data_IF_954585824168
#
_entry.id   IF_954585824168
#
_cell.length_a   1.000
_cell.length_b   1.000
_cell.length_c   1.000
_cell.angle_alpha   90.00
_cell.angle_beta   90.00
_cell.angle_gamma   90.00
#
_symmetry.space_group_name_H-M   'P 1'
#
loop_
_entity.id
_entity.type
_entity.pdbx_description
1 polymer ?
#
# COMPACT_ATOMS: atom_id res chain seq x y z
N UNK A 1 -7.42 47.55 -3.55
CA UNK A 1 -8.21 46.65 -3.80
C UNK A 1 -7.42 45.90 -5.25
N UNK A 2 -6.36 46.48 -5.74
CA UNK A 2 -5.12 45.44 -6.27
C UNK A 2 -4.56 44.59 -5.25
N UNK A 3 -4.07 44.68 -4.18
CA UNK A 3 -3.34 44.00 -3.74
C UNK A 3 -4.06 42.96 -3.28
N UNK A 4 -5.51 42.96 -2.64
CA UNK A 4 -6.33 42.03 -2.26
C UNK A 4 -6.58 41.10 -3.12
N UNK A 5 -6.95 41.13 -4.36
CA UNK A 5 -6.73 40.53 -5.94
C UNK A 5 -5.94 39.76 -5.63
N UNK A 6 -4.51 40.06 -6.11
CA UNK A 6 -3.38 39.54 -6.20
C UNK A 6 -2.89 38.52 -4.73
N UNK A 7 -3.10 38.65 -3.71
CA UNK A 7 -3.30 37.65 -2.64
C UNK A 7 -4.54 36.35 -3.11
N UNK A 8 -5.36 36.82 -2.92
CA UNK A 8 -6.62 36.03 -3.60
C UNK A 8 -6.23 34.58 -5.21
N UNK A 9 -5.68 35.66 -5.78
CA UNK A 9 -4.92 34.99 -6.79
C UNK A 9 -3.84 33.72 -6.68
N UNK A 10 -3.04 34.49 -5.77
CA UNK A 10 -1.84 33.74 -5.15
C UNK A 10 -2.29 32.35 -4.41
N UNK A 11 -3.10 32.92 -3.67
CA UNK A 11 -4.04 32.00 -2.50
C UNK A 11 -4.45 30.49 -4.11
N UNK A 12 -4.75 30.73 -4.87
CA UNK A 12 -5.52 29.67 -5.62
C UNK A 12 -4.26 28.86 -6.43
N UNK A 13 -3.20 29.34 -6.63
CA UNK A 13 -1.95 29.24 -7.26
C UNK A 13 -1.35 27.80 -6.11
N UNK A 14 -1.57 27.87 -5.02
CA UNK A 14 -1.11 27.49 -4.03
C UNK A 14 -1.77 25.55 -4.02
N UNK A 15 -2.56 25.63 -4.44
CA UNK A 15 -3.73 24.79 -3.70
C UNK A 15 -3.62 23.41 -4.80
N UNK A 16 -3.18 23.56 -6.48
CA UNK A 16 -2.85 23.17 -7.25
C UNK A 16 -2.11 22.06 -7.30
N UNK A 17 -1.15 22.11 -5.97
CA UNK A 17 -0.05 20.84 -5.85
C UNK A 17 -0.30 19.85 -5.17
N UNK A 18 -1.68 19.78 -4.62
CA UNK A 18 -2.24 18.42 -3.42
C UNK A 18 -3.00 17.53 -4.67
N UNK A 19 -3.07 17.78 -5.34
CA UNK A 19 -4.22 16.43 -6.19
C UNK A 19 -3.09 14.63 -5.84
N UNK A 20 -4.08 14.27 -4.65
CA UNK A 20 -3.46 12.77 -4.60
C UNK A 20 -4.24 12.10 -5.36
N UNK A 21 -2.99 11.34 -6.56
CA UNK A 21 -3.47 10.87 -7.78
C UNK A 21 -4.81 9.83 -7.50
N UNK A 22 -6.02 9.90 -8.22
CA UNK A 22 -7.32 9.02 -7.82
C UNK A 22 -6.82 7.55 -8.67
N UNK A 23 -6.23 6.98 -8.00
CA UNK A 23 -5.40 5.92 -8.43
C UNK A 23 -4.22 5.04 -8.27
N UNK A 24 -3.23 6.22 -7.46
CA UNK A 24 -2.18 5.29 -6.84
C UNK A 24 -2.52 3.99 -5.70
N UNK A 25 -2.01 2.64 -6.53
CA UNK A 25 -1.78 1.78 -5.55
C UNK A 25 -0.59 1.98 -4.77
N UNK A 26 -0.46 1.04 -3.42
CA UNK A 26 1.42 0.54 -2.70
C UNK A 26 1.13 -1.12 -2.57
N UNK A 27 2.05 -1.51 -3.29
CA UNK A 27 2.38 -2.80 -2.90
C UNK A 27 3.74 -3.04 -1.99
N UNK A 28 3.94 -3.95 -1.21
CA UNK A 28 4.69 -4.94 -0.56
C UNK A 28 4.96 -6.03 -1.18
N UNK A 29 6.69 -5.81 -1.44
CA UNK A 29 6.37 -7.71 -2.04
C UNK A 29 7.61 -7.54 -0.85
N UNK A 30 7.82 -8.88 -0.19
CA UNK A 30 8.24 -9.61 0.58
C UNK A 30 9.35 -10.57 0.00
N UNK A 31 10.25 -10.84 0.42
CA UNK A 31 11.49 -11.89 -0.15
C UNK A 31 12.34 -13.04 0.46
N UNK A 32 12.57 -13.84 0.60
CA UNK A 32 12.99 -14.87 1.18
C UNK A 32 14.58 -14.41 1.57
N UNK A 33 15.28 -13.99 2.54
CA UNK A 33 17.07 -13.42 2.19
C UNK A 33 17.55 -14.90 2.22
N UNK A 34 17.38 -16.20 2.29
CA UNK A 34 18.28 -16.90 2.44
C UNK A 34 18.05 -17.34 0.69
N UNK A 35 16.98 -17.78 0.09
CA UNK A 35 16.54 -17.69 -1.19
C UNK A 35 16.98 -16.55 -2.25
N UNK A 36 17.28 -15.50 -1.99
CA UNK A 36 18.09 -14.51 -2.57
C UNK A 36 19.43 -14.35 -2.71
N UNK A 37 20.10 -15.29 -1.59
CA UNK A 37 21.46 -15.41 -1.34
C UNK A 37 21.70 -17.01 -2.65
N UNK A 38 21.09 -17.69 -2.96
CA UNK A 38 20.49 -18.92 -3.14
C UNK A 38 21.28 -18.86 -4.73
N UNK A 39 20.07 -18.15 -4.97
CA UNK A 39 20.00 -17.68 -6.22
C UNK A 39 21.14 -16.22 -6.70
N UNK A 40 21.55 -15.55 -6.04
CA UNK A 40 23.04 -15.10 -6.48
C UNK A 40 22.00 -13.52 -6.56
N UNK A 41 21.04 -12.84 -5.97
CA UNK A 41 20.68 -11.28 -6.07
C UNK A 41 20.37 -10.94 -5.34
N UNK A 42 19.72 -9.49 -4.93
CA UNK A 42 19.14 -8.65 -4.67
C UNK A 42 17.95 -8.42 -4.76
N UNK A 43 17.12 -7.64 -3.85
CA UNK A 43 16.34 -6.79 -3.85
C UNK A 43 16.55 -5.58 -4.60
N UNK A 44 17.81 -5.05 -4.34
CA UNK A 44 17.96 -3.79 -5.37
C UNK A 44 18.70 -4.19 -6.86
N UNK A 45 18.98 -5.47 -6.56
CA UNK A 45 18.96 -6.15 -7.85
C UNK A 45 17.74 -6.09 -8.78
N UNK A 46 16.11 -6.76 -7.88
CA UNK A 46 15.19 -7.19 -8.76
C UNK A 46 14.84 -5.88 -8.99
N UNK A 47 15.02 -4.79 -8.21
CA UNK A 47 14.24 -3.10 -8.19
C UNK A 47 14.54 -2.56 -9.34
N UNK A 48 15.67 -2.76 -9.69
CA UNK A 48 15.68 -2.40 -11.16
C UNK A 48 15.42 -2.64 -12.54
N UNK A 49 14.43 -3.68 -12.63
CA UNK A 49 13.51 -4.50 -13.41
C UNK A 49 11.99 -3.96 -13.21
N UNK A 50 11.44 -2.92 -12.13
CA UNK A 50 11.16 -2.88 -11.52
C UNK A 50 11.15 -1.22 -11.62
N UNK A 51 11.90 -0.80 -11.94
CA UNK A 51 12.23 1.19 -11.62
C UNK A 51 11.81 1.50 -12.86
N UNK A 52 12.14 0.64 -14.53
CA UNK A 52 11.78 1.55 -15.42
C UNK A 52 10.14 1.67 -15.29
N UNK A 53 9.03 1.43 -14.65
CA UNK A 53 7.69 0.94 -14.86
C UNK A 53 7.20 1.61 -13.61
N UNK A 54 7.54 1.73 -12.59
CA UNK A 54 6.97 2.00 -10.94
C UNK A 54 8.14 2.90 -10.12
N UNK A 55 7.49 3.54 -9.75
CA UNK A 55 8.08 4.50 -7.92
C UNK A 55 8.53 2.96 -7.09
N UNK A 56 9.73 2.63 -7.03
CA UNK A 56 9.60 1.62 -6.27
C UNK A 56 10.96 2.47 -5.18
N UNK A 57 10.82 1.55 -3.91
CA UNK A 57 11.98 1.80 -3.11
C UNK A 57 12.28 0.17 -2.54
N UNK A 58 13.32 -0.18 -2.53
CA UNK A 58 14.28 -1.40 -1.50
C UNK A 58 14.40 -1.42 -0.26
N UNK A 59 14.54 -2.18 0.63
CA UNK A 59 14.73 -2.10 1.74
C UNK A 59 15.54 -3.43 1.94
N UNK A 60 16.98 -3.19 2.83
CA UNK A 60 17.89 -4.47 2.85
C UNK A 60 18.12 -3.97 4.80
N UNK A 61 19.08 -5.07 4.54
CA UNK A 61 19.65 -5.05 6.30
C UNK A 61 19.04 -5.75 7.52
N UNK A 62 18.83 -4.66 8.49
CA UNK A 62 18.59 -5.29 9.57
C UNK A 62 16.52 -5.59 9.54
N UNK A 63 16.07 -4.47 8.36
CA UNK A 63 14.72 -5.55 8.15
C UNK A 63 14.43 -6.64 7.01
N UNK A 64 13.28 -6.77 6.76
CA UNK A 64 13.07 -8.20 6.01
C UNK A 64 12.95 -7.18 4.86
N UNK A 65 14.30 -8.54 3.82
CA UNK A 65 14.61 -8.18 2.38
C UNK A 65 13.05 -8.02 1.57
N UNK A 66 12.76 -7.16 1.52
CA UNK A 66 11.32 -6.02 1.05
C UNK A 66 11.83 -4.82 -0.38
N UNK A 67 10.82 -4.79 -1.22
CA UNK A 67 10.86 -3.57 -2.22
C UNK A 67 8.85 -3.34 -2.03
N UNK A 68 8.93 -1.87 -1.82
CA UNK A 68 7.70 -1.64 -1.55
C UNK A 68 7.75 -0.32 -3.48
N UNK A 69 6.57 -0.95 -4.25
CA UNK A 69 6.14 -0.81 -5.36
C UNK A 69 5.14 0.32 -5.29
N UNK A 70 5.13 1.71 -5.68
CA UNK A 70 3.75 2.73 -5.54
C UNK A 70 3.32 2.42 -7.52
N UNK A 71 2.32 2.02 -7.73
CA UNK A 71 2.09 2.07 -8.93
C UNK A 71 1.16 3.20 -9.24
N UNK A 72 1.39 3.88 -10.43
CA UNK A 72 0.53 5.14 -10.47
C UNK A 72 -0.98 4.79 -11.07
N UNK A 73 -1.33 3.68 -11.58
CA UNK A 73 -2.49 3.42 -12.13
C UNK A 73 -3.15 2.24 -11.35
N UNK A 74 -4.23 2.48 -10.95
CA UNK A 74 -5.23 1.83 -10.02
C UNK A 74 -5.82 0.23 -10.55
N UNK A 75 -5.61 0.35 -12.13
CA UNK A 75 -6.11 -1.47 -12.53
C UNK A 75 -5.00 -2.55 -12.48
N UNK A 76 -3.92 -1.83 -11.96
CA UNK A 76 -2.85 -3.23 -11.36
C UNK A 76 -3.01 -4.04 -9.93
N UNK A 77 -3.30 -5.47 -10.17
CA UNK A 77 -3.29 -6.33 -9.19
C UNK A 77 -2.29 -7.03 -8.52
N UNK A 78 -2.13 -7.65 -7.57
CA UNK A 78 -1.02 -8.55 -6.52
C UNK A 78 -0.83 -9.49 -7.80
N UNK A 79 -1.52 -10.27 -8.12
CA UNK A 79 -1.43 -10.71 -9.62
C UNK A 79 -0.80 -10.23 -10.65
N UNK A 80 -1.39 -9.38 -11.24
CA UNK A 80 -0.82 -8.70 -12.18
C UNK A 80 0.89 -8.26 -12.13
N UNK A 81 1.10 -7.94 -10.94
CA UNK A 81 2.19 -7.56 -10.46
C UNK A 81 3.17 -9.08 -10.35
N UNK A 82 2.64 -9.70 -9.91
CA UNK A 82 3.53 -10.84 -9.75
C UNK A 82 3.60 -11.72 -11.48
N UNK A 83 2.99 -11.56 -12.32
CA UNK A 83 3.57 -11.87 -13.46
C UNK A 83 4.65 -10.91 -14.12
N UNK A 84 5.18 -10.12 -13.39
CA UNK A 84 5.95 -9.13 -14.23
C UNK A 84 7.01 -10.46 -14.27
N UNK A 85 7.58 -10.18 -15.03
CA UNK A 85 9.03 -10.14 -15.37
C UNK A 85 10.51 -9.49 -14.40
N UNK A 86 11.17 -10.32 -13.74
CA UNK A 86 11.91 -9.95 -12.80
C UNK A 86 13.54 -10.63 -13.35
N UNK A 87 14.60 -9.55 -13.54
CA UNK A 87 15.67 -10.09 -13.87
C UNK A 87 16.58 -10.52 -12.73
N UNK A 88 16.88 -12.22 -12.18
CA UNK A 88 17.67 -12.19 -10.93
C UNK A 88 18.82 -12.06 -10.71
N UNK A 89 19.66 -12.29 -12.35
CA UNK A 89 21.24 -11.72 -12.78
C UNK A 89 21.08 -11.91 -14.06
N UNK A 90 22.62 -12.01 -14.76
CA UNK A 90 22.49 -11.80 -16.02
C UNK A 90 21.90 -13.01 -16.67
N UNK A 91 21.85 -14.03 -16.85
CA UNK A 91 21.70 -14.97 -17.01
C UNK A 91 19.94 -15.53 -17.09
N UNK A 92 19.46 -15.17 -15.67
CA UNK A 92 17.94 -15.66 -15.10
C UNK A 92 17.30 -14.52 -15.06
N UNK A 93 16.20 -14.52 -15.91
CA UNK A 93 14.77 -13.97 -15.39
C UNK A 93 13.86 -15.15 -15.39
N UNK A 94 13.24 -14.12 -14.01
CA UNK A 94 11.56 -15.27 -13.78
C UNK A 94 10.27 -13.99 -13.63
N UNK A 95 9.42 -14.61 -13.40
CA UNK A 95 8.36 -14.22 -13.05
C UNK A 95 8.85 -13.40 -11.63
N UNK A 96 7.93 -12.51 -11.18
CA UNK A 96 8.07 -11.73 -9.74
C UNK A 96 7.37 -12.42 -8.05
N UNK A 97 6.39 -13.37 -9.07
CA UNK A 97 5.43 -14.71 -8.43
C UNK A 97 6.65 -15.62 -8.04
N UNK A 98 7.49 -15.84 -8.96
CA UNK A 98 8.44 -17.19 -8.17
C UNK A 98 9.33 -16.77 -7.71
N UNK A 99 9.84 -15.73 -7.76
CA UNK A 99 10.55 -15.47 -6.31
C UNK A 99 10.33 -14.47 -5.21
N UNK A 100 9.60 -13.88 -5.46
CA UNK A 100 8.64 -12.97 -3.94
C UNK A 100 7.78 -14.30 -3.74
N UNK A 101 8.52 -14.25 -2.14
CA UNK A 101 7.93 -14.72 -0.88
C UNK A 101 6.34 -14.28 -0.92
N UNK A 102 5.93 -13.32 -0.62
CA UNK A 102 4.28 -12.57 -0.60
C UNK A 102 4.28 -11.10 -1.58
N UNK A 103 3.62 -11.27 -2.01
CA UNK A 103 2.71 -9.51 -2.27
C UNK A 103 1.77 -9.10 -2.58
N UNK A 104 2.05 -8.14 -1.06
CA UNK A 104 0.45 -7.44 -0.32
C UNK A 104 0.16 -6.20 -1.07
N UNK A 105 -1.01 -6.21 -1.26
CA UNK A 105 -1.84 -4.91 -1.74
C UNK A 105 -2.02 -3.92 0.02
N UNK A 106 -1.36 -2.76 0.13
CA UNK A 106 -1.52 -2.39 0.87
C UNK A 106 -2.89 -1.42 1.64
N UNK A 107 -2.92 -1.29 0.50
CA UNK A 107 -4.56 -0.13 0.34
C UNK A 107 -5.94 -1.03 0.77
N UNK A 108 -5.37 -2.41 0.05
CA UNK A 108 -6.91 -3.18 0.40
C UNK A 108 -6.28 -3.60 1.96
N UNK A 109 -5.82 -3.79 2.55
CA UNK A 109 -4.68 -4.51 3.62
C UNK A 109 -5.37 -3.38 4.44
N UNK A 110 -5.22 -1.81 4.33
CA UNK A 110 -5.74 -1.17 5.20
C UNK A 110 -7.14 -0.62 4.94
N UNK A 111 -8.08 -0.97 3.95
CA UNK A 111 -9.37 -0.86 3.73
C UNK A 111 -10.16 -2.01 4.84
N UNK A 112 -9.16 -3.33 4.85
CA UNK A 112 -10.14 -4.43 5.52
C UNK A 112 -9.48 -3.82 7.08
N UNK A 113 -8.91 -3.59 7.55
CA UNK A 113 -8.30 -3.44 9.11
C UNK A 113 -9.41 -2.23 9.41
N UNK A 114 -9.61 -1.28 8.58
CA UNK A 114 -10.62 0.02 9.02
C UNK A 114 -11.88 -0.37 9.09
N UNK A 115 -12.11 -1.24 7.77
CA UNK A 115 -13.58 -1.86 8.12
C UNK A 115 -13.55 -3.10 9.49
N UNK A 116 -12.67 -3.41 9.88
CA UNK A 116 -12.51 -4.90 10.67
C UNK A 116 -12.73 -3.68 12.34
N UNK A 117 -12.16 -2.76 12.75
CA UNK A 117 -12.33 -1.66 13.97
C UNK A 117 -13.88 -1.11 14.14
N UNK A 118 -13.87 -0.66 12.73
CA UNK A 118 -15.66 -0.21 12.64
C UNK A 118 -16.69 -0.99 12.70
N UNK A 119 -16.68 -2.15 12.49
CA UNK A 119 -17.26 -3.43 12.92
C UNK A 119 -17.40 -4.16 14.34
N UNK A 120 -16.22 -3.54 14.64
CA UNK A 120 -16.18 -4.27 16.30
C UNK A 120 -16.76 -2.55 17.21
N UNK A 121 -16.30 -1.57 17.22
CA UNK A 121 -16.92 -0.49 17.35
C UNK A 121 -18.42 -0.39 17.49
N UNK A 122 -19.19 -0.72 15.84
CA UNK A 122 -20.65 -0.78 16.04
C UNK A 122 -21.29 -2.23 17.02
N UNK A 123 -20.56 -3.11 16.98
CA UNK A 123 -20.96 -3.91 18.11
C UNK A 123 -20.79 -3.75 19.76
N UNK A 124 -19.81 -2.80 19.83
CA UNK A 124 -19.53 -2.19 21.17
C UNK A 124 -20.42 -1.12 21.57
N UNK A 125 -20.73 -0.31 20.53
CA UNK A 125 -22.58 0.70 20.83
C UNK A 125 -23.59 -0.39 20.40
N UNK A 126 -24.06 -1.14 19.94
CA UNK A 126 -25.04 -2.25 19.79
C UNK A 126 -25.41 -2.66 21.50
N UNK A 127 -24.21 -3.18 22.19
CA UNK A 127 -24.11 -3.56 23.11
C UNK A 127 -24.75 -2.73 24.75
N UNK A 128 -23.93 -1.45 24.20
CA UNK A 128 -24.26 -0.47 25.25
C UNK A 128 -25.68 0.09 25.19
N UNK A 129 -26.19 0.08 24.33
CA UNK A 129 -27.50 0.49 23.81
C UNK A 129 -28.50 -0.93 24.11
N UNK A 130 -28.24 -1.87 24.36
CA UNK A 130 -29.25 -3.32 24.53
C UNK A 130 -29.21 -3.02 26.25
N UNK A 131 -27.69 -2.60 26.69
CA UNK A 131 -27.47 -2.78 27.91
C UNK A 131 -28.65 -1.42 28.93
N UNK A 132 -29.10 -0.34 28.53
CA UNK A 132 -29.59 0.82 29.02
C UNK A 132 -31.00 1.03 28.45
N UNK A 133 -31.29 -0.32 27.62
CA UNK A 133 -33.02 -0.67 27.06
C UNK A 133 -33.17 -1.62 28.17
N UNK A 134 -32.39 -3.15 28.55
CA UNK A 134 -32.93 -4.21 29.86
C UNK A 134 -32.97 -3.16 31.02
N UNK A 135 -32.25 -2.09 31.17
CA UNK A 135 -32.69 -1.01 32.55
C UNK A 135 -34.16 -0.34 32.68
N UNK A 136 -34.04 -0.21 31.47
CA UNK A 136 -35.74 0.62 31.19
C UNK A 136 -37.27 -0.15 31.45
N UNK A 137 -36.86 -1.74 31.20
CA UNK A 137 -38.23 -2.75 30.87
C UNK A 137 -37.77 -3.42 32.24
N UNK A 138 -36.96 -2.84 33.43
CA UNK A 138 -37.02 -3.85 34.38
C UNK A 138 -37.52 -2.84 36.05
N UNK A 139 -38.10 -1.61 35.41
CA UNK A 139 -38.63 -0.72 36.21
C UNK A 139 -39.40 -0.11 36.07
N UNK A 140 -40.40 -0.54 35.82
CA UNK A 140 -42.21 -0.71 35.55
C UNK A 140 -42.82 -2.17 36.21
#
# INVERSE_FOLDING_TARGET
>A
MKTVLTTIVLLFFIQTGFAKDPGEKSFLILFDKSELKELKTSTEYIELSLMAIFKTKAYTGNSDAAILVKVPYGNIDERQLGDMFVRLNRDRIVSLQDVAFQIIDLDQSKAVYESLIASYEEKSQKNKSKSKLGKAISVN
#
